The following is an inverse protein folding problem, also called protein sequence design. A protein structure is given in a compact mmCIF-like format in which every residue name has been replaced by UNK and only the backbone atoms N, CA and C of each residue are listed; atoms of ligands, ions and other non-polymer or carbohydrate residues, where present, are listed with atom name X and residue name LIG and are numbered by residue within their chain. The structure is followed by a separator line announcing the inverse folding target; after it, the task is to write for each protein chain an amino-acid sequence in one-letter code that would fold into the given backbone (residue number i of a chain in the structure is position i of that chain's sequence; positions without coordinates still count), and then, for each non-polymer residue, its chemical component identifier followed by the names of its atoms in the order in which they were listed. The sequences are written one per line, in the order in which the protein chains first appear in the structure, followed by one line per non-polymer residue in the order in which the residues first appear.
data_IF_603146327667
#
_entry.id   IF_603146327667
#
_cell.length_a   1.000
_cell.length_b   1.000
_cell.length_c   1.000
_cell.angle_alpha   90.00
_cell.angle_beta   90.00
_cell.angle_gamma   90.00
#
_symmetry.space_group_name_H-M   'P 1'
#
loop_
_entity.id
_entity.type
_entity.pdbx_description
1 polymer ?
#
# COMPACT_ATOMS: atom_id res chain seq x y z
N UNK A 1 -9.36 -50.35 -61.46
CA UNK A 1 -9.12 -51.75 -60.18
C UNK A 1 -9.22 -50.54 -59.18
N UNK A 2 -10.03 -50.16 -58.24
CA UNK A 2 -10.81 -50.40 -57.15
C UNK A 2 -9.82 -50.37 -55.94
N UNK A 3 -10.04 -49.66 -55.13
CA UNK A 3 -9.19 -49.97 -53.89
C UNK A 3 -10.06 -48.54 -53.42
N UNK A 4 -11.22 -48.13 -52.78
CA UNK A 4 -12.06 -47.65 -51.25
C UNK A 4 -11.56 -48.10 -50.25
N UNK A 5 -10.94 -47.67 -49.22
CA UNK A 5 -11.57 -47.81 -47.52
C UNK A 5 -11.11 -46.56 -47.07
N UNK A 6 -12.39 -45.89 -46.41
CA UNK A 6 -13.06 -45.98 -45.46
C UNK A 6 -12.77 -44.91 -44.21
N UNK A 7 -13.12 -43.78 -43.67
CA UNK A 7 -13.34 -43.37 -43.00
C UNK A 7 -13.07 -43.33 -41.54
N UNK A 8 -12.52 -43.26 -40.64
CA UNK A 8 -13.51 -42.99 -39.45
C UNK A 8 -13.15 -41.91 -38.63
N UNK A 9 -14.10 -40.99 -38.45
CA UNK A 9 -14.34 -39.79 -37.64
C UNK A 9 -14.37 -40.14 -35.79
N UNK A 10 -13.71 -39.89 -34.75
CA UNK A 10 -14.16 -40.36 -33.30
C UNK A 10 -13.96 -38.63 -32.76
N UNK A 11 -15.33 -38.98 -32.15
CA UNK A 11 -15.93 -37.97 -31.19
C UNK A 11 -14.98 -37.05 -30.31
N UNK A 12 -15.40 -35.65 -29.96
CA UNK A 12 -15.73 -35.16 -28.85
C UNK A 12 -15.07 -35.92 -27.84
N UNK A 13 -14.10 -34.39 -27.10
CA UNK A 13 -13.66 -35.25 -25.81
C UNK A 13 -13.18 -34.07 -24.81
N UNK A 14 -14.12 -33.38 -24.56
CA UNK A 14 -13.33 -32.57 -23.02
C UNK A 14 -12.34 -30.97 -23.24
N UNK A 15 -13.50 -29.90 -23.28
CA UNK A 15 -13.38 -29.32 -22.89
C UNK A 15 -13.05 -28.88 -21.22
N UNK A 16 -11.73 -28.96 -20.90
CA UNK A 16 -11.47 -28.40 -19.70
C UNK A 16 -10.21 -27.10 -19.82
N UNK A 17 -10.78 -26.24 -20.21
CA UNK A 17 -10.07 -25.34 -19.81
C UNK A 17 -10.22 -24.83 -18.33
N UNK A 18 -9.48 -25.09 -17.21
CA UNK A 18 -9.33 -25.42 -15.77
C UNK A 18 -9.87 -24.03 -15.46
N UNK A 19 -11.01 -23.85 -14.14
CA UNK A 19 -10.95 -23.17 -13.55
C UNK A 19 -9.99 -22.28 -13.12
N UNK A 20 -9.86 -20.99 -13.92
CA UNK A 20 -8.49 -20.05 -13.33
C UNK A 20 -9.64 -19.53 -12.20
N UNK A 21 -8.62 -19.78 -10.82
CA UNK A 21 -8.55 -18.98 -9.83
C UNK A 21 -8.64 -17.98 -9.70
N UNK A 22 -9.56 -17.11 -9.73
CA UNK A 22 -9.18 -15.63 -9.61
C UNK A 22 -8.77 -15.35 -8.19
N UNK A 23 -7.63 -15.49 -8.28
CA UNK A 23 -6.29 -14.65 -7.87
C UNK A 23 -7.00 -13.61 -7.73
N UNK A 24 -7.23 -12.74 -6.64
CA UNK A 24 -7.84 -11.35 -6.51
C UNK A 24 -6.51 -10.79 -7.37
N UNK A 25 -6.96 -9.58 -8.58
CA UNK A 25 -5.81 -9.19 -8.91
C UNK A 25 -4.78 -7.97 -7.42
N UNK A 26 -3.78 -9.04 -7.02
CA UNK A 26 -3.15 -8.05 -6.07
C UNK A 26 -1.95 -7.22 -6.58
N UNK A 27 -1.96 -6.95 -8.03
CA UNK A 27 -1.20 -6.88 -8.95
C UNK A 27 -1.29 -5.26 -8.69
N UNK A 28 -0.50 -4.56 -7.75
CA UNK A 28 -0.27 -3.27 -7.81
C UNK A 28 -0.16 -2.63 -6.42
N UNK A 29 -0.13 -3.26 -5.17
CA UNK A 29 -0.55 -2.46 -4.34
C UNK A 29 0.55 -1.31 -4.35
N UNK A 30 0.80 -0.54 -3.98
CA UNK A 30 2.16 0.60 -3.51
C UNK A 30 1.80 1.11 -2.44
N UNK A 31 3.51 1.14 -1.72
CA UNK A 31 3.71 1.33 -0.32
C UNK A 31 3.10 3.32 0.04
N UNK A 32 2.94 3.75 1.03
CA UNK A 32 2.78 4.91 0.97
C UNK A 32 3.04 5.57 2.08
N UNK A 33 4.09 6.24 2.33
CA UNK A 33 4.98 6.75 3.60
C UNK A 33 4.61 8.17 3.55
N UNK A 34 3.88 8.98 4.90
CA UNK A 34 3.54 10.25 4.88
C UNK A 34 4.20 10.64 5.76
N UNK A 35 5.08 11.80 6.00
CA UNK A 35 5.34 12.85 7.24
C UNK A 35 4.78 13.84 7.75
N UNK A 36 3.85 14.51 8.59
CA UNK A 36 3.92 15.47 8.93
C UNK A 36 4.16 15.74 10.74
N UNK A 37 4.53 17.44 11.15
CA UNK A 37 4.83 17.82 12.21
C UNK A 37 3.87 19.20 12.52
N UNK A 38 3.24 18.74 13.93
CA UNK A 38 3.01 20.02 14.91
C UNK A 38 3.26 20.08 16.23
N UNK A 39 2.51 21.30 16.77
CA UNK A 39 2.64 21.00 17.85
C UNK A 39 2.53 20.17 19.20
N UNK A 40 1.59 19.43 18.96
CA UNK A 40 1.02 18.23 19.55
C UNK A 40 1.45 17.07 18.64
N UNK A 41 1.12 15.36 19.64
CA UNK A 41 1.63 14.33 18.77
C UNK A 41 0.83 13.84 18.02
N UNK A 42 -0.81 14.47 18.57
CA UNK A 42 -1.95 14.24 18.17
C UNK A 42 -2.31 14.94 16.72
N UNK A 43 -1.66 15.99 16.60
CA UNK A 43 -1.94 17.08 15.59
C UNK A 43 -0.94 16.22 14.68
N UNK A 44 -0.27 16.11 15.21
CA UNK A 44 1.23 15.53 14.37
C UNK A 44 0.24 14.31 13.02
N UNK A 45 0.08 13.60 13.93
CA UNK A 45 -0.44 12.03 13.97
C UNK A 45 -1.32 12.44 12.88
N UNK A 46 -2.48 13.51 13.07
CA UNK A 46 -3.62 13.24 11.92
C UNK A 46 -3.53 13.84 10.56
N UNK A 47 -2.46 14.93 11.01
CA UNK A 47 -1.88 15.62 9.74
C UNK A 47 -1.36 14.39 8.77
N UNK A 48 -0.36 13.99 9.46
CA UNK A 48 0.51 12.47 8.78
C UNK A 48 -0.10 11.12 7.95
N UNK A 49 -1.28 11.22 9.04
CA UNK A 49 -2.47 10.23 8.18
C UNK A 49 -3.49 11.01 7.13
N UNK A 50 -3.51 11.97 7.32
CA UNK A 50 -4.36 12.99 5.97
C UNK A 50 -3.55 12.65 4.84
N UNK A 51 -1.88 12.94 5.39
CA UNK A 51 -1.10 12.91 4.06
C UNK A 51 -1.23 12.09 3.37
N UNK A 52 -1.40 10.86 3.97
CA UNK A 52 -0.81 9.36 3.90
C UNK A 52 -2.53 8.88 2.48
N UNK A 53 -3.49 9.38 3.09
CA UNK A 53 -4.76 9.60 2.92
C UNK A 53 -5.15 10.29 1.44
N UNK A 54 -4.71 11.17 1.41
CA UNK A 54 -4.22 12.13 -0.41
C UNK A 54 -3.57 11.50 -0.94
N UNK A 55 -2.20 10.71 -0.59
CA UNK A 55 -1.30 9.87 -1.08
C UNK A 55 -1.65 9.01 -1.59
N UNK A 56 -2.71 8.26 -1.21
CA UNK A 56 -3.66 7.22 -2.10
C UNK A 56 -4.15 7.19 -2.73
N UNK A 57 -5.18 8.78 -2.69
CA UNK A 57 -5.66 9.21 -3.60
C UNK A 57 -5.47 9.31 -5.07
N UNK A 58 -3.78 10.11 -4.66
CA UNK A 58 -2.50 10.45 -5.54
C UNK A 58 -2.27 8.71 -6.70
N UNK A 59 -2.10 8.21 -5.64
CA UNK A 59 -2.32 6.62 -6.60
C UNK A 59 -3.15 6.40 -7.16
N UNK A 60 -4.23 6.00 -6.81
CA UNK A 60 -5.67 5.94 -7.44
C UNK A 60 -5.44 6.56 -8.84
N UNK A 61 -5.31 7.70 -8.94
CA UNK A 61 -5.59 8.88 -10.06
C UNK A 61 -4.49 8.14 -11.16
N UNK A 62 -3.14 8.31 -10.56
CA UNK A 62 -1.89 7.98 -11.03
C UNK A 62 -2.02 6.25 -11.84
N UNK A 63 -2.72 5.71 -11.52
CA UNK A 63 -2.65 4.39 -11.73
C UNK A 63 -4.21 3.84 -12.64
N UNK A 64 -4.95 5.10 -12.40
CA UNK A 64 -6.40 5.04 -12.84
C UNK A 64 -7.28 3.86 -12.49
N UNK A 65 -6.84 3.71 -10.89
CA UNK A 65 -8.01 2.38 -10.12
C UNK A 65 -9.17 3.32 -9.97
N UNK A 66 -10.19 2.62 -9.87
CA UNK A 66 -11.57 2.95 -9.97
C UNK A 66 -11.84 2.85 -8.75
N UNK A 67 -11.18 2.04 -7.52
CA UNK A 67 -11.04 2.35 -6.16
C UNK A 67 -10.01 2.54 -5.55
N UNK A 68 -9.24 2.50 -4.49
CA UNK A 68 -8.06 2.34 -3.55
C UNK A 68 -8.73 2.23 -2.25
N UNK A 69 -8.12 1.21 -1.91
CA UNK A 69 -8.08 0.72 -0.32
C UNK A 69 -6.79 0.79 0.43
N UNK A 70 -6.65 0.76 1.78
CA UNK A 70 -5.52 1.43 2.38
C UNK A 70 -5.98 0.22 3.59
N UNK A 71 -4.45 0.24 3.76
CA UNK A 71 -4.07 -0.82 4.91
C UNK A 71 -2.77 -0.67 5.68
N UNK A 72 -3.19 -0.26 7.01
CA UNK A 72 -1.75 -0.16 8.31
C UNK A 72 -0.28 -0.70 7.62
N UNK A 73 0.71 -0.12 7.72
CA UNK A 73 1.94 -0.87 7.61
C UNK A 73 2.72 0.17 7.72
N UNK A 74 3.54 -0.72 8.77
CA UNK A 74 4.66 -0.37 9.53
C UNK A 74 6.07 0.51 8.64
N UNK A 75 6.51 1.32 8.49
CA UNK A 75 7.39 2.34 8.05
C UNK A 75 8.35 2.83 8.55
N UNK A 76 9.91 2.85 8.19
CA UNK A 76 10.91 2.97 8.72
C UNK A 76 10.18 4.66 8.81
N UNK A 77 10.54 5.47 9.55
CA UNK A 77 10.47 7.24 10.17
C UNK A 77 11.15 7.98 9.26
N UNK A 78 10.29 9.00 8.36
CA UNK A 78 11.30 9.76 7.19
C UNK A 78 11.10 10.76 7.85
N UNK A 79 12.17 11.50 8.17
CA UNK A 79 12.31 13.01 8.37
C UNK A 79 12.82 13.77 7.68
N UNK A 80 11.82 15.17 7.57
CA UNK A 80 12.00 16.83 6.63
C UNK A 80 13.17 16.45 6.46
N UNK A 81 14.33 16.66 7.05
CA UNK A 81 15.55 17.47 7.15
C UNK A 81 16.56 16.06 7.34
N UNK A 82 16.94 15.63 6.10
CA UNK A 82 17.55 14.18 6.36
C UNK A 82 19.45 14.96 6.70
N UNK A 83 19.32 15.92 6.03
CA UNK A 83 21.22 16.20 6.37
C UNK A 83 21.06 16.63 7.91
N UNK A 84 20.04 17.11 9.12
CA UNK A 84 19.90 17.66 10.48
C UNK A 84 19.93 15.84 10.94
N UNK A 85 19.00 14.95 10.63
CA UNK A 85 18.49 14.24 10.98
C UNK A 85 18.52 12.82 9.79
N UNK A 86 19.46 12.28 9.44
CA UNK A 86 19.34 11.57 8.52
C UNK A 86 18.73 9.84 9.07
N UNK A 87 18.63 9.63 10.30
CA UNK A 87 17.74 8.32 10.60
C UNK A 87 17.15 8.82 11.61
N UNK A 88 15.92 8.12 12.39
CA UNK A 88 14.86 8.63 13.81
C UNK A 88 15.52 7.47 14.72
N UNK A 89 16.25 7.39 15.50
CA UNK A 89 16.86 6.52 16.84
C UNK A 89 15.31 5.83 17.28
N UNK A 90 15.28 4.49 17.42
CA UNK A 90 14.08 4.02 18.34
C UNK A 90 13.85 4.11 19.20
N UNK A 91 14.95 4.32 20.37
CA UNK A 91 14.73 4.97 21.59
C UNK A 91 14.10 6.34 21.74
N UNK A 92 13.80 7.26 20.53
CA UNK A 92 13.27 8.33 20.87
C UNK A 92 12.09 8.44 20.07
N UNK A 93 11.39 7.30 19.85
CA UNK A 93 9.93 7.00 19.52
C UNK A 93 9.44 7.53 20.48
N UNK A 94 8.11 8.08 20.51
CA UNK A 94 7.08 8.13 21.43
C UNK A 94 6.13 7.77 20.77
N UNK A 95 5.82 6.54 22.53
CA UNK A 95 5.04 5.58 22.36
C UNK A 95 3.79 5.57 22.84
N UNK A 96 2.34 5.41 22.79
CA UNK A 96 2.64 4.02 21.93
C UNK A 96 2.22 4.63 20.73
N UNK A 97 2.65 3.78 19.24
CA UNK A 97 2.52 3.91 17.86
C UNK A 97 1.06 4.07 18.00
N UNK A 98 0.41 4.65 17.03
CA UNK A 98 -0.71 4.77 16.40
C UNK A 98 -1.29 4.39 15.63
N UNK A 99 -1.95 3.10 15.66
CA UNK A 99 -2.23 1.86 14.48
C UNK A 99 -4.12 2.07 14.05
N UNK A 100 -4.16 2.38 13.02
CA UNK A 100 -5.67 2.52 12.69
C UNK A 100 -5.69 1.02 11.65
N UNK A 101 -7.09 1.37 11.27
CA UNK A 101 -7.18 -0.30 9.96
C UNK A 101 -6.90 0.62 8.21
N UNK A 102 -6.05 1.61 8.75
CA UNK A 102 -5.77 2.34 7.40
C UNK A 102 -4.46 3.31 7.19
N UNK A 103 -3.41 3.23 8.63
CA UNK A 103 -2.45 3.11 8.47
C UNK A 103 -2.03 3.06 10.14
N UNK A 104 -0.12 2.81 9.96
CA UNK A 104 0.47 2.65 11.33
C UNK A 104 1.30 3.72 11.35
N UNK A 105 1.20 4.32 12.41
CA UNK A 105 2.10 6.00 12.92
C UNK A 105 3.34 6.06 13.46
N UNK A 106 4.49 6.37 13.53
CA UNK A 106 5.13 6.67 14.74
C UNK A 106 5.58 8.00 14.75
N UNK A 107 5.78 8.27 15.82
CA UNK A 107 5.99 9.84 16.22
C UNK A 107 7.38 9.82 16.67
N UNK A 108 8.14 10.95 16.80
CA UNK A 108 9.39 11.59 17.75
C UNK A 108 9.32 13.10 18.12
N UNK A 109 10.29 13.21 18.91
CA UNK A 109 10.80 14.55 18.96
C UNK A 109 11.40 15.31 17.61
N UNK A 110 10.62 15.99 16.99
CA UNK A 110 11.12 17.04 15.95
C UNK A 110 12.60 18.13 16.68
N UNK A 111 12.70 18.76 15.50
CA UNK A 111 14.30 19.83 15.10
C UNK A 111 13.45 21.11 15.72
N UNK A 112 12.63 21.74 14.83
CA UNK A 112 11.99 22.82 14.39
C UNK A 112 10.83 22.83 15.18
N UNK A 113 9.96 21.96 14.95
CA UNK A 113 8.71 22.02 15.71
C UNK A 113 8.55 20.77 16.27
N UNK A 114 7.76 20.64 17.35
CA UNK A 114 8.22 19.97 18.35
C UNK A 114 7.88 18.08 18.10
N UNK A 115 6.27 17.78 17.60
CA UNK A 115 6.62 16.69 17.23
C UNK A 115 6.38 16.15 15.62
N UNK A 116 7.06 15.20 15.14
CA UNK A 116 6.90 14.70 13.82
C UNK A 116 6.50 13.54 13.66
N UNK A 117 5.62 13.07 12.88
CA UNK A 117 4.91 11.88 12.80
C UNK A 117 4.96 11.09 11.78
N UNK A 118 5.41 9.89 11.06
CA UNK A 118 5.38 8.98 9.43
C UNK A 118 3.85 7.80 9.99
N UNK A 119 3.46 8.58 9.05
CA UNK A 119 2.61 7.33 8.73
C UNK A 119 2.71 6.52 7.48
N UNK A 120 2.77 5.21 7.67
CA UNK A 120 2.70 3.89 6.40
C UNK A 120 1.22 3.36 6.52
N UNK A 121 1.29 3.17 5.12
CA UNK A 121 -0.36 2.39 4.21
C UNK A 121 0.47 1.49 3.20
N UNK A 122 -0.29 0.51 2.82
CA UNK A 122 -0.32 -0.39 1.73
C UNK A 122 -1.20 0.21 1.01
N UNK A 123 -1.63 0.86 -0.34
CA UNK A 123 -2.53 1.05 -1.13
C UNK A 123 -2.71 0.37 -2.35
N UNK A 124 -4.06 -0.57 -2.31
CA UNK A 124 -4.23 -1.38 -3.02
C UNK A 124 -5.55 -0.88 -3.90
N UNK A 125 -5.66 -0.51 -5.21
CA UNK A 125 -7.10 -0.82 -5.90
C UNK A 125 -7.52 -1.69 -6.68
N UNK A 126 -8.32 -1.82 -7.83
CA UNK A 126 -8.99 -2.55 -9.06
C UNK A 126 -8.56 -1.78 -10.21
#
# INVERSE_FOLDING_TARGET
MRGLLKSSIFLCGFAILGMAGATPASAGCELIKATNSAESPRAAAQASQANAAESAEAVKRRRGWRYVTMRARKVEPDPFWKAVRPEVPKDILIKPDIVTRKTYTQCWPGVVVPYVCTSGAVACGN
#
